data_IF_393884598992
#
_entry.id   IF_393884598992
#
_cell.length_a   1.000
_cell.length_b   1.000
_cell.length_c   1.000
_cell.angle_alpha   90.00
_cell.angle_beta   90.00
_cell.angle_gamma   90.00
#
_symmetry.space_group_name_H-M   'P 1'
#
loop_
_entity.id
_entity.type
_entity.pdbx_description
1 polymer ?
#
# COMPACT_ATOMS: atom_id res chain seq x y z
N UNK A 1 11.93 29.31 5.19
CA UNK A 1 10.59 28.62 5.26
C UNK A 1 11.36 27.37 5.18
N UNK A 2 10.81 26.15 6.05
CA UNK A 2 11.00 25.23 5.67
C UNK A 2 9.74 24.66 5.27
N UNK A 3 9.83 23.63 4.28
CA UNK A 3 8.60 23.54 3.59
C UNK A 3 7.71 22.14 4.18
N UNK A 4 6.26 22.11 3.81
CA UNK A 4 5.94 20.74 4.79
C UNK A 4 6.71 19.24 3.86
N UNK A 5 6.86 18.88 4.71
CA UNK A 5 7.38 17.64 4.17
C UNK A 5 6.69 16.55 3.26
N UNK A 6 7.18 15.55 2.59
CA UNK A 6 6.79 14.37 2.36
C UNK A 6 7.46 13.41 2.52
N UNK A 7 6.91 12.04 2.21
CA UNK A 7 7.16 10.74 3.27
C UNK A 7 7.53 9.68 2.35
N UNK A 8 8.13 8.87 2.61
CA UNK A 8 8.13 7.42 1.41
C UNK A 8 7.09 6.71 2.66
N UNK A 9 6.59 5.60 2.42
CA UNK A 9 5.83 4.97 3.12
C UNK A 9 5.79 3.56 2.01
N UNK A 10 5.34 2.45 2.91
CA UNK A 10 5.28 0.92 2.20
C UNK A 10 3.76 0.71 2.70
N UNK A 11 3.58 -0.18 1.62
CA UNK A 11 2.17 -1.18 1.74
C UNK A 11 2.11 -2.09 0.65
N UNK A 12 1.04 -2.95 0.81
CA UNK A 12 1.30 -4.06 -0.41
C UNK A 12 0.13 -4.58 -0.44
N UNK A 13 -0.17 -4.97 -1.73
CA UNK A 13 -1.42 -5.53 -2.33
C UNK A 13 -1.45 -7.15 -3.50
N UNK A 14 -2.48 -7.62 -3.39
CA UNK A 14 -2.12 -9.11 -4.10
C UNK A 14 -1.82 -8.50 -5.73
N UNK A 15 -1.23 -9.53 -6.60
CA UNK A 15 -0.70 -8.98 -7.47
C UNK A 15 -1.89 -9.51 -8.59
N UNK A 16 -3.25 -10.27 -8.27
CA UNK A 16 -4.52 -9.18 -9.35
C UNK A 16 -5.37 -8.66 -9.25
N UNK A 17 -5.09 -7.71 -8.57
CA UNK A 17 -5.31 -6.28 -8.39
C UNK A 17 -4.74 -5.53 -9.89
N UNK A 18 -5.58 -4.33 -10.47
CA UNK A 18 -5.55 -3.86 -11.72
C UNK A 18 -4.33 -2.69 -11.00
N UNK A 19 -3.44 -2.54 -11.53
CA UNK A 19 -2.51 -0.82 -10.99
C UNK A 19 -3.31 -0.06 -11.42
N UNK A 20 -4.73 -0.03 -12.65
CA UNK A 20 -5.06 1.69 -12.53
C UNK A 20 -6.20 1.25 -11.58
N UNK A 21 -6.63 0.26 -10.91
CA UNK A 21 -7.94 0.48 -9.69
C UNK A 21 -7.11 0.72 -8.27
N UNK A 22 -5.66 0.59 -7.97
CA UNK A 22 -5.29 0.35 -6.90
C UNK A 22 -5.50 1.68 -6.03
N UNK A 23 -5.93 2.79 -6.42
CA UNK A 23 -6.21 4.04 -5.91
C UNK A 23 -7.43 4.63 -5.60
N UNK A 24 -8.17 3.29 -5.69
CA UNK A 24 -9.93 3.73 -5.92
C UNK A 24 -10.15 3.38 -4.81
N UNK A 25 -11.20 4.74 -4.02
CA UNK A 25 -11.99 4.46 -3.06
C UNK A 25 -12.88 3.03 -2.78
N UNK A 26 -12.45 2.14 -2.51
CA UNK A 26 -13.46 0.75 -2.77
C UNK A 26 -13.65 0.40 -1.16
N UNK A 27 -13.11 1.30 -0.67
CA UNK A 27 -14.19 0.87 0.80
C UNK A 27 -13.05 -0.12 1.41
N UNK A 28 -11.78 -0.32 0.99
CA UNK A 28 -10.67 -1.41 0.93
C UNK A 28 -9.79 -0.60 1.94
N UNK A 29 -9.83 -1.29 3.01
CA UNK A 29 -8.50 -0.44 4.08
C UNK A 29 -7.07 -1.17 3.57
N UNK A 30 -6.26 -0.16 3.14
CA UNK A 30 -4.79 -0.35 3.23
C UNK A 30 -3.68 -0.32 4.64
N UNK A 31 -3.52 -1.55 4.70
CA UNK A 31 -2.20 -1.19 5.54
C UNK A 31 -0.96 -0.49 5.46
N UNK A 32 -0.61 0.37 5.78
CA UNK A 32 0.76 1.49 5.58
C UNK A 32 2.11 1.17 6.80
N UNK A 33 3.70 1.36 6.31
CA UNK A 33 4.12 1.18 7.43
C UNK A 33 5.45 1.89 6.77
N UNK A 34 6.09 2.17 7.92
CA UNK A 34 7.53 3.27 8.03
C UNK A 34 8.56 2.69 7.14
N UNK A 35 8.27 1.40 7.19
CA UNK A 35 9.90 0.45 5.88
C UNK A 35 9.22 -0.83 5.19
N UNK A 36 9.77 -1.32 4.29
CA UNK A 36 9.77 -2.06 3.72
C UNK A 36 9.81 -3.26 4.25
N UNK A 37 10.51 -3.64 5.72
CA UNK A 37 10.69 -4.99 6.02
C UNK A 37 9.24 -5.13 6.74
N UNK A 38 8.79 -4.72 7.14
CA UNK A 38 7.74 -4.83 8.18
C UNK A 38 6.57 -4.62 7.37
N UNK A 39 6.56 -3.80 6.50
CA UNK A 39 5.26 -4.49 5.22
C UNK A 39 6.01 -6.12 4.58
N UNK A 40 6.59 -6.21 4.59
CA UNK A 40 7.07 -7.36 3.93
C UNK A 40 6.97 -8.56 5.27
N UNK A 41 7.20 -8.62 6.59
CA UNK A 41 6.85 -9.05 7.78
C UNK A 41 4.80 -9.41 7.43
N UNK A 42 4.19 -8.18 7.32
CA UNK A 42 3.12 -8.07 7.81
C UNK A 42 1.99 -9.11 6.32
N UNK A 43 3.06 -9.17 5.02
CA UNK A 43 2.81 -10.06 4.04
C UNK A 43 2.71 -11.40 4.53
N UNK A 44 3.89 -11.93 4.69
CA UNK A 44 4.13 -13.51 5.22
C UNK A 44 2.59 -13.55 7.01
N UNK A 45 2.79 -12.82 7.72
CA UNK A 45 1.55 -13.05 8.58
C UNK A 45 0.46 -12.97 8.40
N UNK A 46 -0.57 -12.09 7.27
CA UNK A 46 -0.69 -12.88 6.46
C UNK A 46 -1.52 -13.94 5.94
N UNK A 47 -0.02 -14.19 4.77
CA UNK A 47 -0.11 -15.67 3.92
C UNK A 47 -0.50 -16.57 4.95
N UNK A 48 0.57 -16.77 6.48
CA UNK A 48 0.45 -17.31 7.17
C UNK A 48 -0.90 -17.98 7.85
N UNK A 49 -1.78 -16.95 8.24
CA UNK A 49 -3.11 -16.53 8.19
C UNK A 49 -3.96 -17.38 7.48
N UNK A 50 -3.91 -17.17 6.22
CA UNK A 50 -4.75 -17.80 5.11
C UNK A 50 -4.32 -19.22 4.77
N UNK A 51 -2.89 -19.63 5.00
CA UNK A 51 -2.96 -20.79 4.36
C UNK A 51 -3.42 -22.20 5.19
N UNK A 52 -3.83 -21.74 6.56
CA UNK A 52 -4.32 -22.46 7.47
C UNK A 52 -5.76 -22.99 7.47
N UNK A 53 -5.97 -22.01 6.09
CA UNK A 53 -7.22 -22.41 6.07
C UNK A 53 -7.61 -23.66 4.44
N UNK A 54 -8.12 -24.93 4.72
CA UNK A 54 -8.50 -25.01 3.37
C UNK A 54 -9.20 -24.70 2.07
N UNK A 55 -8.52 -24.53 0.88
CA UNK A 55 -9.43 -24.60 0.07
C UNK A 55 -9.08 -22.18 -0.26
N UNK A 56 -8.36 -22.26 0.35
CA UNK A 56 -7.93 -20.63 -0.10
C UNK A 56 -6.92 -20.52 -1.02
N UNK A 57 -7.18 -19.86 -2.10
CA UNK A 57 -5.51 -19.83 -2.46
C UNK A 57 -4.88 -18.40 -2.06
N UNK A 58 -3.77 -18.71 -2.12
CA UNK A 58 -3.23 -17.12 -1.87
C UNK A 58 -2.64 -16.50 -2.66
N UNK A 59 -2.72 -15.38 -3.53
CA UNK A 59 -2.43 -14.87 -4.49
C UNK A 59 -0.82 -14.47 -4.53
N UNK A 60 0.12 -14.15 -6.03
CA UNK A 60 1.04 -13.37 -5.06
C UNK A 60 0.88 -11.98 -4.72
N UNK A 61 1.68 -11.60 -4.04
CA UNK A 61 1.88 -10.45 -3.01
C UNK A 61 3.07 -9.04 -3.77
N UNK A 62 2.33 -7.94 -4.06
CA UNK A 62 3.24 -6.58 -4.39
C UNK A 62 3.64 -6.01 -2.98
N UNK A 63 4.74 -6.15 -3.26
CA UNK A 63 5.52 -4.86 -1.70
C UNK A 63 5.88 -3.68 -2.63
N UNK A 64 4.88 -2.63 -2.16
CA UNK A 64 4.81 -1.21 -2.72
C UNK A 64 5.56 0.01 -2.14
N UNK A 65 6.41 0.56 -2.61
CA UNK A 65 7.10 1.96 -1.71
C UNK A 65 5.87 3.08 -2.84
N UNK A 66 4.95 4.10 -1.99
CA UNK A 66 4.54 5.37 -2.23
C UNK A 66 5.63 6.55 -1.80
N UNK A 67 5.91 7.88 -2.21
CA UNK A 67 5.87 9.07 -1.94
C UNK A 67 4.33 10.10 -1.85
N UNK A 68 4.42 10.75 -0.59
CA UNK A 68 3.13 11.43 -0.35
C UNK A 68 3.90 12.55 -1.17
N UNK A 69 2.45 13.34 -1.83
CA UNK A 69 2.84 15.28 -1.62
C UNK A 69 2.96 15.26 -0.16
N UNK A 70 3.47 16.78 -0.51
CA UNK A 70 4.28 17.78 0.64
C UNK A 70 2.30 17.47 1.66
N UNK A 71 2.25 17.17 2.93
CA UNK A 71 1.75 16.94 3.97
C UNK A 71 1.66 18.11 4.56
N UNK A 72 0.42 19.42 3.50
CA UNK A 72 0.06 20.22 3.97
C UNK A 72 -1.69 20.15 4.50
N UNK A 73 -2.32 20.98 4.80
CA UNK A 73 -4.01 21.01 5.54
C UNK A 73 -4.38 20.49 4.19
N UNK A 74 -4.21 21.22 3.10
CA UNK A 74 -4.48 20.70 1.84
C UNK A 74 -4.63 19.45 1.42
N UNK A 75 -3.70 18.32 1.73
CA UNK A 75 -3.13 17.14 1.52
C UNK A 75 -3.93 15.91 2.17
N UNK A 76 -3.94 17.00 3.66
CA UNK A 76 -4.49 16.26 4.51
C UNK A 76 -6.22 16.00 4.64
N UNK A 77 -6.49 17.43 4.26
CA UNK A 77 -8.22 17.53 3.35
C UNK A 77 -8.73 16.31 2.41
N UNK A 78 -7.54 16.45 1.93
CA UNK A 78 -8.22 15.23 0.07
C UNK A 78 -7.94 14.22 0.71
N UNK A 79 -6.78 13.58 1.79
CA UNK A 79 -6.87 12.14 2.41
C UNK A 79 -8.23 11.51 2.96
N UNK A 80 -8.57 12.53 3.44
CA UNK A 80 -10.35 12.76 4.52
C UNK A 80 -11.60 12.42 3.68
N UNK A 81 -11.28 13.60 2.54
CA UNK A 81 -12.23 13.67 1.24
C UNK A 81 -12.67 12.47 0.66
N UNK A 82 -11.27 12.17 -0.27
CA UNK A 82 -10.94 11.55 -1.30
C UNK A 82 -9.85 10.61 -1.22
N UNK A 83 -9.40 10.09 -0.02
CA UNK A 83 -8.99 8.54 0.27
C UNK A 83 -7.12 8.76 -0.32
N UNK A 84 -6.51 7.98 -0.08
CA UNK A 84 -5.31 7.62 -0.01
C UNK A 84 -4.69 8.18 -1.40
N UNK A 85 -5.53 8.02 -2.84
CA UNK A 85 -4.85 7.88 -4.29
C UNK A 85 -4.68 9.29 -4.06
N UNK A 86 -5.38 10.59 -3.40
CA UNK A 86 -4.92 11.59 -3.60
C UNK A 86 -3.87 12.48 -2.82
N UNK A 87 -3.70 11.83 -1.99
CA UNK A 87 -2.04 12.35 -1.14
C UNK A 87 -1.01 11.78 -1.90
N UNK A 88 -0.96 10.32 -2.46
CA UNK A 88 0.01 9.76 -3.42
C UNK A 88 0.59 10.49 -4.56
N UNK A 89 2.04 10.76 -4.63
CA UNK A 89 2.74 11.55 -5.64
C UNK A 89 3.42 10.56 -6.70
N UNK A 90 4.09 9.24 -6.19
CA UNK A 90 4.22 8.35 -7.00
C UNK A 90 4.24 6.94 -6.34
N UNK A 91 4.46 6.16 -7.02
CA UNK A 91 4.11 4.65 -6.18
C UNK A 91 4.99 3.66 -7.36
N UNK A 92 5.81 2.62 -6.52
CA UNK A 92 6.13 1.92 -7.49
C UNK A 92 6.26 0.36 -6.97
N UNK A 93 5.80 -0.49 -7.13
CA UNK A 93 6.64 -2.14 -7.13
C UNK A 93 7.42 -2.60 -6.97
N UNK A 94 8.13 -2.57 -4.93
CA UNK A 94 9.88 -3.00 -5.14
C UNK A 94 9.89 -4.44 -5.34
N UNK A 95 8.97 -5.20 -4.94
CA UNK A 95 9.10 -6.89 -4.68
C UNK A 95 7.61 -7.33 -5.24
N UNK A 96 8.04 -8.51 -5.73
CA UNK A 96 6.83 -9.23 -5.98
C UNK A 96 6.62 -10.68 -5.00
N UNK A 97 6.09 -10.96 -3.92
CA UNK A 97 6.21 -11.94 -3.19
C UNK A 97 5.34 -13.40 -3.01
N UNK A 98 5.76 -14.42 -3.56
CA UNK A 98 5.13 -15.95 -3.91
C UNK A 98 4.79 -15.75 -5.45
N UNK A 99 4.88 -14.90 -6.47
CA UNK A 99 5.38 -15.36 -8.17
C UNK A 99 6.18 -16.23 -7.81
N UNK A 100 6.17 -16.85 -9.45
CA UNK A 100 7.32 -17.52 -9.82
C UNK A 100 7.88 -16.11 -10.70
#
# INVERSE_FOLDING_TARGET
MSGAPSFTLFTYSPDVEPLEARWRDDGIGYAFFGNAETARAAIFELRDAVTDEPGHDWPPMRLERIETVPVTRDALLALLNDGVGAIVKTYDIIETIGGN
#
